data_IF_051235345950
#
_entry.id   IF_051235345950
#
_cell.length_a   1.000
_cell.length_b   1.000
_cell.length_c   1.000
_cell.angle_alpha   90.00
_cell.angle_beta   90.00
_cell.angle_gamma   90.00
#
_symmetry.space_group_name_H-M   'P 1'
#
loop_
_entity.id
_entity.type
_entity.pdbx_description
1 polymer ?
#
# COMPACT_ATOMS: atom_id res chain seq x y z
N UNK A 1 29.43 -1.90 -7.72
CA UNK A 1 29.53 -2.73 -7.91
C UNK A 1 29.30 -3.38 -9.03
N UNK A 2 29.30 -4.29 -9.14
CA UNK A 2 29.06 -5.40 -9.84
C UNK A 2 28.05 -6.24 -10.39
N UNK A 3 27.01 -6.67 -11.56
CA UNK A 3 25.49 -6.93 -11.31
C UNK A 3 25.05 -8.21 -11.90
N UNK A 4 23.91 -8.74 -11.54
CA UNK A 4 23.56 -10.03 -12.04
C UNK A 4 22.16 -10.34 -11.97
N UNK A 5 20.94 -10.95 -13.11
CA UNK A 5 20.04 -10.95 -12.65
C UNK A 5 19.80 -12.25 -11.55
N UNK A 6 19.05 -12.27 -10.77
CA UNK A 6 18.62 -13.01 -9.63
C UNK A 6 17.29 -13.53 -9.30
N UNK A 7 16.77 -13.65 -10.16
CA UNK A 7 15.10 -13.66 -10.54
C UNK A 7 14.46 -12.67 -10.48
N UNK A 8 12.99 -13.04 -10.67
CA UNK A 8 11.41 -12.21 -11.00
C UNK A 8 11.42 -12.38 -9.22
N UNK A 9 10.21 -11.26 -8.46
CA UNK A 9 9.06 -11.39 -7.78
C UNK A 9 8.08 -10.65 -8.61
N UNK A 10 6.61 -11.47 -8.59
CA UNK A 10 5.73 -11.03 -9.47
C UNK A 10 5.67 -10.64 -10.50
N UNK A 11 6.61 -10.52 -12.08
CA UNK A 11 6.38 -9.79 -12.84
C UNK A 11 7.71 -8.98 -12.86
N UNK A 12 8.03 -8.10 -11.71
CA UNK A 12 9.18 -7.81 -11.70
C UNK A 12 10.71 -8.30 -11.41
N UNK A 13 12.03 -7.63 -12.48
CA UNK A 13 13.11 -8.68 -12.25
C UNK A 13 13.87 -7.85 -11.00
N UNK A 14 14.28 -8.94 -10.64
CA UNK A 14 15.60 -9.17 -9.32
C UNK A 14 16.80 -8.77 -9.50
N UNK A 15 17.70 -8.05 -9.68
CA UNK A 15 19.57 -7.30 -9.77
C UNK A 15 19.63 -7.38 -8.26
N UNK A 16 20.88 -8.94 -8.23
CA UNK A 16 21.54 -8.54 -7.33
C UNK A 16 22.82 -8.03 -7.75
N UNK A 17 23.22 -6.82 -6.92
CA UNK A 17 24.50 -6.28 -6.81
C UNK A 17 25.56 -6.42 -5.43
N UNK A 18 26.82 -6.94 -5.93
CA UNK A 18 28.32 -7.41 -5.10
C UNK A 18 29.39 -6.85 -5.73
N UNK A 19 30.17 -7.01 -4.76
CA UNK A 19 31.72 -6.43 -5.25
C UNK A 19 32.36 -8.12 -5.61
N UNK A 20 33.59 -8.18 -6.33
CA UNK A 20 34.21 -9.49 -6.24
C UNK A 20 34.91 -9.77 -5.07
N UNK A 21 34.75 -10.83 -4.25
CA UNK A 21 35.69 -11.43 -3.37
C UNK A 21 35.59 -10.51 -1.97
N UNK A 22 34.72 -9.30 -1.89
CA UNK A 22 35.12 -8.50 -0.75
C UNK A 22 33.46 -7.86 -0.72
N UNK A 23 33.50 -7.34 0.85
CA UNK A 23 32.09 -7.08 1.71
C UNK A 23 31.78 -6.01 0.90
N UNK A 24 30.62 -5.51 0.72
CA UNK A 24 30.15 -4.03 -0.23
C UNK A 24 30.91 -3.32 1.09
N UNK A 25 30.99 -1.93 0.40
CA UNK A 25 31.09 -0.68 1.46
C UNK A 25 30.00 -0.40 2.31
N UNK A 26 30.08 0.25 3.54
CA UNK A 26 29.43 0.87 4.35
C UNK A 26 28.57 1.57 3.73
N UNK A 27 27.29 0.63 4.25
CA UNK A 27 25.70 1.42 3.38
C UNK A 27 24.74 1.36 4.15
N UNK A 28 23.53 2.32 3.96
CA UNK A 28 22.84 2.91 4.79
C UNK A 28 20.88 2.52 4.21
N UNK A 29 21.02 1.24 3.15
CA UNK A 29 20.03 1.01 2.11
C UNK A 29 19.13 0.07 3.00
N UNK A 30 18.27 0.21 3.48
CA UNK A 30 17.07 -0.73 4.12
C UNK A 30 16.34 -1.54 2.86
N UNK A 31 15.21 -2.66 3.52
CA UNK A 31 14.68 -2.95 2.77
C UNK A 31 13.66 -2.31 2.21
N UNK A 32 12.72 -2.31 1.36
CA UNK A 32 12.01 -1.11 1.04
C UNK A 32 12.59 0.41 0.50
N UNK A 33 13.58 0.71 1.24
CA UNK A 33 14.30 1.86 0.06
C UNK A 33 14.25 2.06 -1.73
N UNK A 34 13.91 3.07 -1.94
CA UNK A 34 14.00 3.26 -2.90
C UNK A 34 15.61 3.69 -3.63
N UNK A 35 15.70 3.28 -5.00
CA UNK A 35 17.10 3.48 -4.71
C UNK A 35 17.56 4.06 -6.45
N UNK A 36 18.25 4.33 -7.25
CA UNK A 36 18.62 4.71 -8.47
C UNK A 36 20.17 3.98 -9.01
N UNK A 37 19.90 2.99 -10.15
CA UNK A 37 21.39 1.94 -10.50
C UNK A 37 21.94 3.33 -11.67
N UNK A 38 22.61 3.71 -11.80
CA UNK A 38 23.48 4.38 -12.90
C UNK A 38 24.71 3.65 -13.04
N UNK A 39 25.60 4.02 -13.92
CA UNK A 39 27.17 3.58 -14.35
C UNK A 39 27.89 4.26 -14.61
N UNK A 40 27.92 5.92 -14.26
CA UNK A 40 28.75 6.95 -13.72
C UNK A 40 27.98 8.16 -12.58
N UNK A 41 27.18 8.69 -13.49
CA UNK A 41 26.58 9.83 -12.83
C UNK A 41 25.10 9.87 -12.98
N UNK A 42 24.39 9.89 -12.47
CA UNK A 42 22.53 9.44 -12.19
C UNK A 42 22.36 10.97 -12.73
N UNK A 43 23.26 12.02 -12.76
CA UNK A 43 22.18 13.64 -13.22
C UNK A 43 22.63 13.70 -14.94
N UNK A 44 23.52 12.82 -14.98
CA UNK A 44 23.87 12.89 -17.23
C UNK A 44 23.70 12.06 -17.54
N UNK A 45 22.98 10.81 -16.96
CA UNK A 45 22.52 9.62 -17.38
C UNK A 45 21.41 9.17 -17.77
N UNK A 46 20.59 7.62 -18.45
CA UNK A 46 19.40 7.50 -17.75
C UNK A 46 19.39 6.42 -16.68
N UNK A 47 19.20 6.74 -15.95
CA UNK A 47 18.63 5.59 -14.60
C UNK A 47 17.97 4.71 -14.10
N UNK A 48 17.75 3.65 -13.52
CA UNK A 48 17.33 2.92 -13.48
C UNK A 48 16.38 3.23 -12.24
N UNK A 49 14.92 2.71 -11.82
CA UNK A 49 14.98 3.03 -10.42
C UNK A 49 14.47 1.85 -10.37
N UNK A 50 14.33 1.74 -8.75
CA UNK A 50 14.54 0.66 -8.10
C UNK A 50 14.47 0.05 -6.80
N UNK A 51 13.95 -1.00 -6.09
CA UNK A 51 13.37 -1.34 -4.33
C UNK A 51 14.04 -2.17 -3.84
N UNK A 52 14.87 -1.71 -2.73
CA UNK A 52 15.71 -2.34 -2.36
C UNK A 52 14.77 -3.91 -1.36
N UNK A 53 15.15 -4.87 -2.26
CA UNK A 53 14.48 -6.54 -1.79
C UNK A 53 15.45 -6.85 -0.32
N UNK A 54 16.24 -6.98 -0.41
CA UNK A 54 17.02 -7.49 0.53
C UNK A 54 18.65 -7.16 0.70
N UNK A 55 19.68 -6.89 1.71
CA UNK A 55 20.74 -7.04 1.75
C UNK A 55 21.39 -7.58 2.48
N UNK A 56 22.67 -8.02 2.79
CA UNK A 56 23.90 -8.39 3.27
C UNK A 56 25.07 -7.89 3.46
N UNK A 57 25.93 -8.22 4.16
CA UNK A 57 27.38 -7.60 3.69
C UNK A 57 27.93 -8.02 2.70
N UNK A 58 27.53 -8.67 1.94
CA UNK A 58 28.39 -9.02 0.55
C UNK A 58 27.62 -8.80 -0.75
N UNK A 59 26.14 -8.31 -0.56
CA UNK A 59 25.51 -8.24 -2.01
C UNK A 59 24.05 -7.22 -1.31
N UNK A 60 23.75 -6.47 -2.32
CA UNK A 60 22.27 -5.96 -2.05
C UNK A 60 21.18 -6.58 -3.20
N UNK A 61 19.89 -7.00 -3.18
CA UNK A 61 18.96 -7.38 -3.98
C UNK A 61 18.58 -5.87 -4.23
N UNK A 62 17.86 -5.51 -5.46
CA UNK A 62 17.03 -4.29 -6.06
C UNK A 62 16.14 -5.65 -6.79
N UNK A 63 14.80 -4.75 -6.43
CA UNK A 63 13.57 -5.10 -7.54
C UNK A 63 13.91 -3.91 -8.73
N UNK A 64 13.83 -4.10 -9.73
CA UNK A 64 13.93 -2.61 -10.91
C UNK A 64 12.72 -2.83 -11.57
N UNK A 65 12.14 -2.19 -12.04
CA UNK A 65 11.58 -1.31 -13.19
C UNK A 65 11.71 -1.62 -14.38
N UNK A 66 12.79 -1.49 -14.93
CA UNK A 66 13.38 -1.90 -16.45
C UNK A 66 14.67 -2.97 -16.24
N UNK A 67 15.27 -3.60 -16.94
CA UNK A 67 16.18 -4.34 -16.95
C UNK A 67 17.19 -3.52 -17.62
N UNK A 68 17.91 -3.99 -16.49
CA UNK A 68 19.97 -2.95 -17.14
C UNK A 68 20.43 -3.29 -18.17
N UNK A 69 20.69 -2.92 -19.16
CA UNK A 69 20.99 -3.56 -20.21
C UNK A 69 22.57 -4.11 -19.75
N UNK A 70 23.00 -4.89 -20.47
CA UNK A 70 24.83 -5.21 -19.80
C UNK A 70 24.88 -5.86 -18.75
N UNK A 71 23.81 -5.95 -17.85
CA UNK A 71 23.65 -5.75 -16.16
C UNK A 71 25.55 -6.69 -15.87
N UNK A 72 25.85 -7.62 -16.48
CA UNK A 72 27.11 -8.56 -15.97
C UNK A 72 28.41 -7.93 -16.73
N UNK A 73 28.30 -7.07 -17.63
CA UNK A 73 29.19 -6.25 -18.03
C UNK A 73 29.83 -5.04 -17.54
N UNK A 74 28.98 -4.16 -17.26
CA UNK A 74 29.11 -3.13 -16.91
C UNK A 74 29.39 -2.93 -15.45
N UNK A 75 29.79 -1.87 -14.37
CA UNK A 75 30.25 -2.17 -13.27
C UNK A 75 28.94 -0.76 -13.16
N UNK A 76 28.53 -0.65 -11.62
CA UNK A 76 27.29 0.14 -11.50
C UNK A 76 27.31 0.81 -10.22
N UNK A 77 26.47 2.31 -10.31
CA UNK A 77 26.40 2.87 -8.89
C UNK A 77 25.42 3.00 -8.18
N UNK A 78 25.30 2.37 -7.23
CA UNK A 78 23.59 2.69 -6.42
C UNK A 78 23.78 3.63 -5.49
N UNK A 79 22.82 4.23 -5.91
CA UNK A 79 22.29 5.84 -5.11
C UNK A 79 21.19 6.12 -4.22
N UNK A 80 20.77 6.33 -3.04
CA UNK A 80 19.50 6.60 -2.59
C UNK A 80 18.44 7.60 -3.46
N UNK A 81 17.24 7.03 -3.98
CA UNK A 81 16.60 7.45 -4.68
C UNK A 81 15.82 8.57 -3.85
N UNK A 82 15.30 9.26 -4.50
CA UNK A 82 14.06 10.67 -3.73
C UNK A 82 12.49 9.67 -4.43
N UNK A 83 11.75 9.69 -3.63
CA UNK A 83 10.38 9.46 -3.93
C UNK A 83 9.50 10.47 -4.27
N UNK A 84 9.86 11.05 -5.45
CA UNK A 84 9.25 12.08 -6.46
C UNK A 84 7.85 11.37 -6.78
N UNK A 85 7.46 10.18 -7.27
CA UNK A 85 6.26 9.54 -7.21
C UNK A 85 5.24 10.04 -6.33
N UNK A 86 5.27 9.75 -5.25
CA UNK A 86 4.43 10.27 -3.88
C UNK A 86 4.05 11.59 -3.68
N UNK A 87 5.28 12.61 -3.78
CA UNK A 87 5.07 13.46 -3.90
C UNK A 87 4.35 14.65 -5.17
N UNK A 88 4.92 14.19 -6.22
CA UNK A 88 3.85 14.57 -7.16
C UNK A 88 2.33 13.97 -7.28
N UNK A 89 2.29 12.93 -6.94
CA UNK A 89 0.91 12.43 -6.71
C UNK A 89 0.10 13.04 -5.83
N UNK A 90 0.57 13.24 -4.83
CA UNK A 90 0.14 14.45 -3.46
C UNK A 90 0.20 15.93 -4.04
N UNK A 91 0.73 16.30 -4.97
CA UNK A 91 0.44 17.75 -5.73
C UNK A 91 -0.65 17.75 -6.27
N UNK A 92 -1.10 16.85 -7.21
CA UNK A 92 -1.80 16.43 -8.15
C UNK A 92 -3.17 16.16 -7.64
N UNK A 93 -2.94 15.46 -6.37
CA UNK A 93 -4.49 15.48 -5.28
C UNK A 93 -5.10 16.43 -4.93
N UNK A 94 -4.01 17.93 -4.38
CA UNK A 94 -4.07 19.08 -3.94
C UNK A 94 -4.77 19.66 -4.98
N UNK A 95 -4.14 19.83 -6.38
CA UNK A 95 -4.80 20.48 -7.44
C UNK A 95 -5.99 19.99 -7.67
N UNK A 96 -6.39 18.80 -8.22
CA UNK A 96 -7.74 18.11 -8.31
C UNK A 96 -8.70 18.37 -6.87
N UNK A 97 -8.40 18.83 -5.71
CA UNK A 97 -9.08 18.94 -4.76
C UNK A 97 -9.71 20.37 -4.61
N UNK A 98 -8.39 21.62 -5.20
CA UNK A 98 -8.94 22.84 -5.69
C UNK A 98 -9.93 22.90 -7.01
N UNK A 99 -9.79 22.08 -7.75
CA UNK A 99 -10.70 21.98 -9.02
C UNK A 99 -12.23 22.43 -8.90
N UNK A 100 -12.55 22.93 -10.04
CA UNK A 100 -14.20 23.57 -9.93
C UNK A 100 -15.00 21.82 -10.05
N UNK A 101 -14.44 21.56 -11.27
CA UNK A 101 -15.45 19.95 -10.97
C UNK A 101 -15.17 19.03 -10.08
N UNK A 102 -14.30 19.29 -8.88
CA UNK A 102 -14.29 18.45 -7.79
C UNK A 102 -15.23 19.09 -6.42
N UNK A 103 -15.96 19.87 -7.18
CA UNK A 103 -17.10 20.37 -5.90
C UNK A 103 -17.99 19.22 -5.75
N UNK A 104 -17.38 18.44 -4.46
CA UNK A 104 -18.18 17.23 -4.01
C UNK A 104 -18.92 17.96 -2.70
N UNK A 105 -20.15 17.17 -2.42
CA UNK A 105 -20.20 17.48 -0.76
C UNK A 105 -19.38 17.14 -0.23
N UNK A 106 -18.61 15.97 -0.06
CA UNK A 106 -17.64 15.34 0.91
C UNK A 106 -16.13 16.39 0.76
N UNK A 107 -15.78 17.37 -0.04
CA UNK A 107 -14.72 18.36 -0.05
C UNK A 107 -15.45 19.72 0.79
N UNK A 108 -16.87 19.66 1.31
CA UNK A 108 -17.12 20.95 1.84
C UNK A 108 -17.08 20.19 3.09
N UNK A 109 -17.55 19.15 3.65
CA UNK A 109 -17.06 18.48 4.66
C UNK A 109 -16.05 18.37 5.57
N UNK A 110 -14.69 18.58 4.63
CA UNK A 110 -13.44 18.28 4.65
C UNK A 110 -12.90 19.70 4.69
N UNK A 111 -13.26 20.42 4.09
CA UNK A 111 -13.06 21.96 4.62
C UNK A 111 -13.62 23.12 5.40
N UNK A 112 -14.67 22.15 5.91
CA UNK A 112 -15.70 22.54 6.95
C UNK A 112 -16.08 23.95 6.62
N UNK A 113 -16.54 23.85 5.56
CA UNK A 113 -17.56 24.94 4.64
C UNK A 113 -19.16 25.11 5.05
N UNK A 114 -19.62 23.65 5.60
CA UNK A 114 -20.55 23.38 5.98
C UNK A 114 -21.53 23.54 7.19
N UNK A 115 -22.12 24.75 7.44
CA UNK A 115 -22.70 25.48 8.42
C UNK A 115 -23.08 24.19 9.34
N UNK A 116 -24.07 23.48 9.13
CA UNK A 116 -24.04 22.47 10.25
C UNK A 116 -23.47 20.99 9.83
N UNK A 117 -22.14 20.91 10.44
CA UNK A 117 -21.30 19.72 10.49
C UNK A 117 -22.15 18.28 10.58
N UNK A 118 -22.91 18.39 11.83
CA UNK A 118 -23.87 17.54 12.53
C UNK A 118 -24.44 16.62 11.67
N UNK A 119 -25.46 17.26 10.93
CA UNK A 119 -26.62 17.23 10.23
C UNK A 119 -25.79 16.75 8.53
N UNK A 120 -25.09 17.70 8.58
CA UNK A 120 -24.26 17.07 7.11
C UNK A 120 -23.29 16.08 7.14
N UNK A 121 -22.82 15.54 8.13
CA UNK A 121 -21.87 13.86 8.58
C UNK A 121 -22.54 13.13 8.37
N UNK A 122 -23.97 13.46 8.94
CA UNK A 122 -25.19 12.26 8.60
C UNK A 122 -25.14 11.43 7.22
N UNK A 123 -25.10 10.01 6.98
CA UNK A 123 -25.69 9.41 6.16
C UNK A 123 -26.69 9.18 5.83
N UNK A 124 -26.80 9.46 4.39
CA UNK A 124 -28.36 9.11 4.07
C UNK A 124 -29.28 7.88 4.67
N UNK A 125 -30.13 8.19 4.32
CA UNK A 125 -31.48 6.97 5.17
C UNK A 125 -31.32 5.85 5.05
N UNK A 126 -30.73 5.31 3.24
CA UNK A 126 -30.67 4.08 2.83
C UNK A 126 -29.90 3.28 3.59
N UNK A 127 -29.16 3.50 4.43
CA UNK A 127 -27.62 2.71 5.06
C UNK A 127 -28.65 2.87 6.75
N UNK A 128 -29.51 3.05 6.94
CA UNK A 128 -30.23 2.69 8.29
C UNK A 128 -30.59 1.52 7.85
N UNK A 129 -30.82 0.77 7.27
CA UNK A 129 -30.58 -0.99 7.60
C UNK A 129 -29.82 -1.77 7.84
N UNK A 130 -28.61 -1.43 7.24
CA UNK A 130 -27.18 -1.88 7.45
C UNK A 130 -27.03 -1.18 8.59
N UNK A 131 -27.07 -0.01 9.27
CA UNK A 131 -26.91 0.22 10.54
C UNK A 131 -27.30 -0.73 11.55
N UNK A 132 -29.03 -0.72 11.54
CA UNK A 132 -29.55 -1.72 12.70
C UNK A 132 -28.99 -2.83 12.72
N UNK A 133 -28.56 -3.68 11.86
CA UNK A 133 -28.00 -5.26 11.61
C UNK A 133 -26.59 -5.22 11.93
N UNK A 134 -25.75 -3.99 11.86
CA UNK A 134 -24.17 -3.88 12.10
C UNK A 134 -24.31 -3.17 14.23
N UNK A 135 -25.21 -2.98 14.66
CA UNK A 135 -25.87 -2.35 15.94
C UNK A 135 -26.10 -3.67 16.44
N UNK A 136 -26.50 -4.57 15.98
CA UNK A 136 -27.58 -6.20 16.09
C UNK A 136 -26.25 -7.25 16.36
N UNK A 137 -25.17 -7.04 15.50
CA UNK A 137 -24.40 -8.43 15.39
C UNK A 137 -23.14 -7.83 16.62
N UNK A 138 -23.60 -7.87 17.93
CA UNK A 138 -22.76 -7.91 19.26
C UNK A 138 -21.25 -8.68 18.98
N UNK A 139 -21.19 -9.84 18.18
CA UNK A 139 -20.19 -10.15 18.12
C UNK A 139 -18.52 -9.43 17.79
N UNK A 140 -19.08 -8.43 17.21
CA UNK A 140 -17.49 -7.09 17.12
C UNK A 140 -17.46 -6.46 17.69
N UNK A 141 -18.01 -6.57 18.82
CA UNK A 141 -17.93 -5.38 19.57
C UNK A 141 -17.45 -5.84 21.05
N UNK A 142 -17.85 -6.79 21.53
CA UNK A 142 -16.88 -7.93 22.75
C UNK A 142 -15.60 -7.77 22.67
N UNK A 143 -14.78 -7.40 21.97
CA UNK A 143 -13.31 -7.08 22.43
C UNK A 143 -13.33 -5.58 21.83
N UNK A 144 -14.22 -4.23 21.92
CA UNK A 144 -13.54 -3.06 22.38
C UNK A 144 -14.27 -2.66 23.29
N UNK A 145 -13.36 -1.54 23.80
CA UNK A 145 -13.60 -0.66 25.12
C UNK A 145 -14.81 0.05 24.89
N UNK A 146 -14.91 0.32 25.72
CA UNK A 146 -16.09 2.05 25.67
C UNK A 146 -15.86 2.99 24.63
N UNK A 147 -15.11 3.28 24.74
CA UNK A 147 -14.41 4.57 24.04
C UNK A 147 -14.30 4.13 22.16
N UNK A 148 -13.89 2.85 22.24
CA UNK A 148 -13.58 2.50 20.94
C UNK A 148 -15.01 2.13 20.28
N UNK A 149 -16.16 1.76 21.15
CA UNK A 149 -17.47 1.13 20.81
C UNK A 149 -18.14 2.52 20.60
N UNK A 150 -17.88 3.43 20.80
CA UNK A 150 -18.56 4.76 21.03
C UNK A 150 -17.48 5.65 19.02
N UNK A 151 -16.21 5.08 19.18
CA UNK A 151 -16.04 5.43 17.90
C UNK A 151 -16.34 4.69 16.94
N UNK A 152 -16.60 3.31 16.86
CA UNK A 152 -17.42 2.47 15.81
C UNK A 152 -18.59 2.52 15.89
N UNK A 153 -19.38 2.76 16.77
CA UNK A 153 -21.00 3.39 16.54
C UNK A 153 -21.12 4.96 15.79
N UNK A 154 -20.64 5.95 16.14
CA UNK A 154 -19.88 7.09 15.37
C UNK A 154 -19.77 6.86 13.74
N UNK A 155 -18.57 5.99 13.60
CA UNK A 155 -18.47 6.04 11.81
C UNK A 155 -19.12 4.88 11.38
N UNK A 156 -20.10 4.24 12.03
CA UNK A 156 -21.49 3.42 11.03
C UNK A 156 -22.31 4.68 11.03
N UNK A 157 -22.72 6.01 11.60
CA UNK A 157 -23.75 6.87 11.49
C UNK A 157 -23.22 7.65 10.90
N UNK A 158 -21.77 8.32 10.49
CA UNK A 158 -21.51 9.43 10.29
C UNK A 158 -21.31 9.20 8.61
N UNK A 159 -21.41 9.85 7.38
CA UNK A 159 -20.08 10.10 6.40
C UNK A 159 -18.93 10.37 6.82
N UNK A 160 -18.68 11.12 7.55
CA UNK A 160 -17.19 11.51 8.04
C UNK A 160 -16.96 11.49 9.40
N UNK A 161 -16.49 10.62 9.71
CA UNK A 161 -15.62 10.55 11.04
C UNK A 161 -14.42 10.47 11.49
N UNK A 162 -13.74 11.28 12.26
CA UNK A 162 -12.57 11.78 13.08
C UNK A 162 -12.31 10.76 14.49
N UNK A 163 -11.25 10.05 14.12
CA UNK A 163 -10.79 9.21 15.17
C UNK A 163 -9.58 9.04 15.43
N UNK A 164 -9.48 10.00 16.69
CA UNK A 164 -8.17 10.34 17.37
C UNK A 164 -7.79 9.58 18.67
N UNK A 165 -6.35 9.22 18.69
CA UNK A 165 -6.02 8.95 20.06
C UNK A 165 -4.10 8.83 19.95
N UNK A 166 -3.89 8.59 21.55
CA UNK A 166 -2.64 8.51 21.33
C UNK A 166 -1.56 6.94 20.87
N UNK A 167 -0.46 6.89 21.08
CA UNK A 167 0.16 5.77 20.23
C UNK A 167 -0.40 4.46 21.42
N UNK A 168 -0.84 3.27 21.21
CA UNK A 168 -1.06 2.16 21.92
C UNK A 168 -2.52 1.84 22.14
N UNK A 169 -3.35 3.12 21.71
CA UNK A 169 -4.94 2.96 22.39
C UNK A 169 -6.02 1.98 21.56
N UNK A 170 -5.26 1.38 20.38
CA UNK A 170 -5.93 0.25 19.88
C UNK A 170 -6.49 1.75 18.72
N UNK A 171 -6.49 2.40 18.05
CA UNK A 171 -7.08 2.56 16.56
C UNK A 171 -6.68 1.58 15.56
N UNK A 172 -5.85 1.22 15.31
CA UNK A 172 -5.66 0.28 14.26
C UNK A 172 -6.70 -0.85 14.39
N UNK A 173 -6.88 -1.57 15.88
CA UNK A 173 -7.76 -2.63 16.01
C UNK A 173 -9.37 -2.00 15.74
N UNK A 174 -9.65 -0.65 16.00
CA UNK A 174 -10.84 -0.60 16.02
C UNK A 174 -11.13 -0.16 14.37
N UNK A 175 -9.91 0.45 13.33
CA UNK A 175 -10.30 0.39 12.07
C UNK A 175 -10.74 -0.90 11.54
N UNK A 176 -9.81 -1.96 11.84
CA UNK A 176 -9.97 -3.24 11.80
C UNK A 176 -11.48 -3.45 11.59
N UNK A 177 -12.44 -3.28 12.66
CA UNK A 177 -13.81 -3.72 13.08
C UNK A 177 -14.30 -2.80 12.32
N UNK A 178 -14.24 -1.88 11.89
CA UNK A 178 -15.23 -0.52 11.01
C UNK A 178 -15.24 -1.14 9.80
N UNK A 179 -14.20 -1.43 9.50
CA UNK A 179 -13.60 -1.97 8.00
C UNK A 179 -14.79 -3.58 7.57
N UNK A 180 -14.06 -4.09 8.70
CA UNK A 180 -14.88 -5.85 8.62
C UNK A 180 -16.19 -5.86 8.61
N UNK A 181 -16.94 -4.89 9.57
CA UNK A 181 -18.26 -4.24 9.56
C UNK A 181 -18.99 -3.76 8.50
N UNK A 182 -18.14 -2.91 7.71
CA UNK A 182 -18.78 -2.81 6.63
C UNK A 182 -18.60 -3.47 5.76
N UNK A 183 -17.48 -4.20 4.87
CA UNK A 183 -17.07 -5.35 4.22
C UNK A 183 -18.48 -6.69 4.26
N UNK A 184 -18.54 -7.30 5.68
CA UNK A 184 -19.71 -8.22 5.97
C UNK A 184 -21.05 -7.72 5.38
N UNK A 185 -21.30 -6.49 6.02
CA UNK A 185 -22.97 -6.00 5.46
C UNK A 185 -22.54 -5.27 3.75
N UNK A 186 -22.28 -5.89 3.15
CA UNK A 186 -22.07 -5.46 2.12
C UNK A 186 -21.68 -3.70 1.18
N UNK A 187 -20.99 -2.89 2.31
CA UNK A 187 -20.32 -1.60 1.58
C UNK A 187 -18.65 -1.80 1.15
N UNK A 188 -18.99 -2.32 0.09
CA UNK A 188 -17.81 -2.12 -1.04
C UNK A 188 -18.12 -1.94 -2.49
N UNK A 189 -16.92 -1.46 -3.10
CA UNK A 189 -15.75 -1.73 -2.65
C UNK A 189 -14.80 -0.36 -1.91
N UNK A 190 -14.67 -0.96 -0.60
CA UNK A 190 -13.73 -0.16 0.56
C UNK A 190 -12.27 -0.25 -0.02
N UNK A 191 -11.89 1.36 0.38
CA UNK A 191 -10.47 1.94 0.46
C UNK A 191 -9.87 2.00 1.38
N UNK A 192 -8.82 1.41 1.99
CA UNK A 192 -8.11 1.64 3.48
C UNK A 192 -6.69 1.98 2.66
N UNK A 193 -6.39 3.44 3.54
CA UNK A 193 -4.73 3.68 3.03
C UNK A 193 -4.47 3.88 4.51
N UNK A 194 -2.94 3.80 4.25
CA UNK A 194 -2.31 4.57 5.37
C UNK A 194 -0.53 5.66 5.10
N UNK A 195 -0.65 5.92 6.11
CA UNK A 195 0.91 6.69 5.73
C UNK A 195 2.20 5.70 5.35
N UNK A 196 2.26 4.84 5.80
CA UNK A 196 3.35 4.25 5.88
C UNK A 196 2.99 2.31 5.44
N UNK A 197 4.11 1.40 4.78
CA UNK A 197 3.20 0.31 4.19
C UNK A 197 3.30 -0.26 5.56
N UNK A 198 4.36 -0.41 6.36
CA UNK A 198 4.13 -1.14 7.31
C UNK A 198 2.13 -1.35 8.40
N UNK A 199 1.94 0.26 8.69
CA UNK A 199 0.66 0.44 9.20
C UNK A 199 -0.37 -0.32 7.92
N UNK A 200 -0.72 -0.24 6.63
CA UNK A 200 -1.74 -0.79 6.05
C UNK A 200 -1.06 -2.35 5.53
N UNK A 201 0.13 -3.04 6.25
CA UNK A 201 0.28 -4.15 6.42
C UNK A 201 -0.26 -4.90 7.55
N UNK A 202 -0.36 -4.19 8.86
CA UNK A 202 -0.84 -4.69 9.98
C UNK A 202 -2.65 -3.94 9.56
N UNK A 203 -3.10 -3.22 8.53
CA UNK A 203 -4.88 -3.62 8.43
C UNK A 203 -5.15 -4.38 7.50
N UNK A 204 -4.27 -4.88 6.44
CA UNK A 204 -4.69 -6.12 6.10
C UNK A 204 -4.64 -7.29 7.13
N UNK A 205 -3.36 -7.06 7.90
CA UNK A 205 -3.46 -9.00 8.35
C UNK A 205 -4.44 -8.91 9.66
N UNK A 206 -5.22 -7.92 10.44
CA UNK A 206 -6.05 -8.26 11.21
C UNK A 206 -7.27 -7.94 10.41
N UNK A 207 -7.68 -7.87 9.03
CA UNK A 207 -8.63 -8.18 8.08
C UNK A 207 -8.92 -9.67 7.70
N UNK A 208 -7.48 -10.35 7.63
CA UNK A 208 -7.54 -11.53 6.89
C UNK A 208 -7.63 -12.13 8.23
N UNK A 209 -6.85 -12.08 9.73
CA UNK A 209 -7.19 -13.03 10.72
C UNK A 209 -8.97 -12.52 11.11
N UNK A 210 -9.41 -11.58 10.72
CA UNK A 210 -11.22 -11.53 10.97
C UNK A 210 -11.55 -12.46 9.79
N UNK A 211 -11.35 -12.65 8.64
CA UNK A 211 -11.84 -13.56 7.35
C UNK A 211 -12.43 -12.88 6.56
N UNK A 212 -11.78 -11.68 6.70
CA UNK A 212 -12.36 -10.14 5.61
C UNK A 212 -11.56 -10.95 4.21
N UNK A 213 -11.75 -11.16 3.01
CA UNK A 213 -10.94 -10.58 1.42
C UNK A 213 -10.86 -9.08 1.65
N UNK A 214 -9.64 -9.36 1.56
CA UNK A 214 -8.80 -7.81 1.46
C UNK A 214 -7.45 -7.85 0.68
N UNK A 215 -7.55 -7.02 -0.91
CA UNK A 215 -6.19 -6.75 -1.41
C UNK A 215 -5.27 -6.27 -0.99
N UNK A 216 -3.87 -6.43 -1.15
CA UNK A 216 -2.87 -4.97 -0.92
C UNK A 216 -2.54 -4.52 -2.12
N UNK A 217 -2.80 -3.22 -2.41
CA UNK A 217 -2.27 -2.52 -3.70
C UNK A 217 -0.70 -2.06 -3.33
N UNK A 218 -0.19 -2.06 -4.25
CA UNK A 218 1.20 -1.45 -4.41
C UNK A 218 2.19 -2.53 -4.41
N UNK A 219 3.69 -1.74 -4.61
CA UNK A 219 4.55 -3.32 -5.06
C UNK A 219 4.78 -4.04 -4.00
N UNK A 220 4.69 -5.52 -4.98
CA UNK A 220 5.02 -6.43 -3.66
C UNK A 220 6.25 -6.40 -2.41
N UNK A 221 7.55 -5.88 -3.38
CA UNK A 221 9.02 -5.84 -2.39
C UNK A 221 8.65 -5.19 -1.22
N UNK A 222 7.52 -3.93 -1.43
CA UNK A 222 7.51 -3.53 -0.02
C UNK A 222 6.55 -3.61 0.94
N UNK A 223 6.05 -4.84 0.41
CA UNK A 223 4.83 -5.50 1.69
C UNK A 223 5.57 -6.73 2.60
N UNK A 224 5.06 -7.13 3.81
CA UNK A 224 5.79 -7.97 4.10
C UNK A 224 6.02 -9.19 3.87
N UNK A 225 6.71 -9.92 3.91
CA UNK A 225 6.82 -11.08 3.34
C UNK A 225 6.05 -11.74 3.21
N UNK A 226 4.79 -12.70 4.73
CA UNK A 226 4.04 -13.01 4.78
C UNK A 226 2.09 -12.65 4.56
N UNK A 227 2.72 -11.41 4.02
CA UNK A 227 1.13 -10.76 3.30
C UNK A 227 1.14 -10.55 2.03
N UNK A 228 2.11 -11.01 1.37
CA UNK A 228 2.90 -10.53 -0.45
C UNK A 228 2.25 -11.54 -1.54
N UNK A 229 1.14 -12.90 -0.59
CA UNK A 229 0.53 -13.51 -1.57
C UNK A 229 -1.15 -12.94 -1.71
N UNK A 230 -1.50 -11.68 -0.61
CA UNK A 230 -2.99 -11.43 -0.61
C UNK A 230 -2.16 -10.03 -1.74
N UNK A 231 -1.12 -9.44 -2.33
CA UNK A 231 -1.27 -8.70 -3.28
C UNK A 231 -1.86 -8.94 -4.53
N UNK A 232 -2.10 -7.90 -5.15
CA UNK A 232 -2.86 -7.80 -6.67
C UNK A 232 -2.02 -8.39 -7.59
N UNK A 233 -1.02 -7.82 -7.19
CA UNK A 233 0.20 -9.09 -8.32
C UNK A 233 0.44 -9.79 -8.33
N UNK A 234 0.46 -10.26 -6.99
CA UNK A 234 0.37 -12.10 -6.76
C UNK A 234 -1.29 -13.05 -7.26
N UNK A 235 -2.22 -12.22 -6.94
CA UNK A 235 -3.62 -12.70 -7.20
C UNK A 235 -3.77 -12.75 -8.42
N UNK A 236 -3.24 -11.81 -9.69
CA UNK A 236 -3.02 -11.44 -10.96
C UNK A 236 -2.50 -12.79 -11.85
N UNK A 237 -1.32 -12.87 -10.97
CA UNK A 237 -0.46 -14.40 -11.32
C UNK A 237 -0.92 -15.47 -11.33
N UNK A 238 -1.66 -15.75 -10.35
CA UNK A 238 -2.58 -16.82 -9.97
C UNK A 238 -3.77 -17.34 -10.92
N UNK A 239 -4.38 -16.12 -10.98
CA UNK A 239 -5.75 -15.92 -12.27
C UNK A 239 -5.12 -16.41 -13.33
N UNK A 240 -3.73 -15.89 -13.72
CA UNK A 240 -3.64 -15.90 -15.44
C UNK A 240 -2.67 -16.97 -15.84
N UNK A 241 -3.08 -17.94 -14.75
CA UNK A 241 -2.46 -19.45 -15.32
C UNK A 241 -3.73 -20.21 -15.52
N UNK A 242 -4.17 -20.03 -17.24
CA UNK A 242 -4.81 -21.35 -17.16
C UNK A 242 -3.90 -22.37 -17.56
N UNK A 243 -3.79 -23.60 -17.19
CA UNK A 243 -3.02 -24.44 -17.59
C UNK A 243 -2.46 -25.25 -18.90
N UNK A 244 -3.40 -24.72 -19.91
CA UNK A 244 -3.47 -25.21 -21.08
C UNK A 244 -3.51 -23.98 -22.42
N UNK A 245 -2.20 -22.96 -22.13
CA UNK A 245 -2.02 -22.28 -23.47
C UNK A 245 -0.58 -22.15 -23.80
N UNK A 246 -0.18 -22.96 -24.74
CA UNK A 246 0.56 -22.82 -25.40
C UNK A 246 0.54 -21.72 -26.35
N UNK A 247 1.78 -20.75 -25.76
CA UNK A 247 1.50 -19.38 -26.48
C UNK A 247 2.55 -19.72 -27.70
N UNK A 248 1.37 -19.45 -29.31
CA UNK A 248 2.09 -19.06 -30.42
C UNK A 248 3.33 -18.87 -30.81
N UNK A 249 4.09 -19.56 -30.90
CA UNK A 249 5.63 -18.86 -31.73
C UNK A 249 5.42 -17.93 -32.71
N UNK A 250 5.17 -17.04 -32.82
CA UNK A 250 4.91 -16.35 -34.14
C UNK A 250 6.59 -15.78 -34.52
N UNK A 251 6.67 -16.88 -35.80
CA UNK A 251 8.22 -16.40 -36.47
C UNK A 251 8.52 -14.80 -36.83
#
# INVERSE_FOLDING_TARGET
LEGRNDGWLFGERIVKLFTRGEALPQHRFRHGDMVTLSRKNPLKENTIEGTVLSRSRKFIRIVVNEQPAKIRQDTWRLDRGANRVAHDRMAAALEALFSEESATALRELIFGQVRDMENSASRPANLGGIQKRLMAQTEHTGMLNSSQSEAFAKAMECRLSLIQGPPGTGKTHTAVRILAAWARNGAGPILAVADSNVAVDNLLEGLLELGVKAIRLGQPVKVRESLRESTMAAQMEEHHLPEDVETPVSY
#
